data_IF_323964442009
#
_entry.id   IF_323964442009
#
_cell.length_a   1.000
_cell.length_b   1.000
_cell.length_c   1.000
_cell.angle_alpha   90.00
_cell.angle_beta   90.00
_cell.angle_gamma   90.00
#
_symmetry.space_group_name_H-M   'P 1'
#
loop_
_entity.id
_entity.type
_entity.pdbx_description
1 polymer ?
#
# COMPACT_ATOMS: atom_id res chain seq x y z
N UNK A 1 8.26 9.81 54.80
CA UNK A 1 8.03 8.56 54.04
C UNK A 1 7.40 9.12 52.68
N UNK A 2 7.81 10.59 52.12
CA UNK A 2 6.88 10.92 51.11
C UNK A 2 8.08 11.50 49.90
N UNK A 3 9.40 10.84 49.53
CA UNK A 3 10.45 11.20 48.56
C UNK A 3 10.92 10.44 47.99
N UNK A 4 9.99 9.39 47.39
CA UNK A 4 10.31 8.27 46.57
C UNK A 4 9.31 8.06 45.40
N UNK A 5 7.87 8.54 45.77
CA UNK A 5 6.88 8.55 44.88
C UNK A 5 7.40 9.31 42.98
N UNK A 6 8.17 10.19 43.52
CA UNK A 6 7.91 11.59 42.26
C UNK A 6 8.64 10.53 40.97
N UNK A 7 9.99 9.82 41.30
CA UNK A 7 10.68 9.36 40.20
C UNK A 7 9.52 7.82 39.16
N UNK A 8 8.97 7.12 40.58
CA UNK A 8 7.85 5.99 39.86
C UNK A 8 6.76 6.41 39.17
N UNK A 9 6.54 7.49 39.18
CA UNK A 9 4.98 8.11 38.22
C UNK A 9 5.56 8.59 36.85
N UNK A 10 6.83 9.24 36.83
CA UNK A 10 8.09 9.45 35.81
C UNK A 10 7.89 8.10 34.36
N UNK A 11 8.38 7.18 35.32
CA UNK A 11 8.29 5.54 34.93
C UNK A 11 7.22 5.19 34.29
N UNK A 12 6.16 5.50 34.95
CA UNK A 12 4.58 5.18 34.20
C UNK A 12 3.84 5.90 33.18
N UNK A 13 4.46 7.41 32.71
CA UNK A 13 4.26 7.99 32.05
C UNK A 13 4.81 7.26 30.27
N UNK A 14 5.69 6.52 30.17
CA UNK A 14 5.61 6.14 29.31
C UNK A 14 5.00 4.85 28.35
N UNK A 15 3.95 5.81 28.09
CA UNK A 15 2.92 5.10 27.09
C UNK A 15 3.58 5.30 25.84
N UNK A 16 3.96 4.27 25.71
CA UNK A 16 4.25 2.94 24.18
C UNK A 16 2.97 4.04 23.20
N UNK A 17 3.34 4.88 22.45
CA UNK A 17 1.99 5.01 21.63
C UNK A 17 2.23 3.60 21.18
N UNK A 18 1.33 2.61 21.13
CA UNK A 18 0.96 1.67 20.11
C UNK A 18 0.47 1.80 19.09
N UNK A 19 1.51 2.34 18.32
CA UNK A 19 1.14 2.67 16.89
C UNK A 19 -0.09 2.07 16.08
N UNK A 20 -1.35 2.46 15.74
CA UNK A 20 -2.40 1.77 15.39
C UNK A 20 -2.03 1.19 13.61
N UNK A 21 -2.55 -0.01 13.40
CA UNK A 21 -1.92 -0.67 11.86
C UNK A 21 -3.22 0.30 11.31
N UNK A 22 -2.61 0.59 10.06
CA UNK A 22 -3.64 1.74 9.10
C UNK A 22 -4.74 0.76 8.23
N UNK A 23 -6.17 1.12 8.55
CA UNK A 23 -6.97 0.20 7.69
C UNK A 23 -6.79 0.15 6.57
N UNK A 24 -6.47 0.71 5.80
CA UNK A 24 -5.49 0.26 4.51
C UNK A 24 -3.97 0.33 4.25
N UNK A 25 -3.43 -0.03 3.53
CA UNK A 25 -1.67 -0.16 3.27
C UNK A 25 -1.83 -0.53 1.67
N UNK A 26 -0.83 -0.23 1.34
CA UNK A 26 0.14 -0.64 0.05
C UNK A 26 1.63 -0.56 0.73
N UNK A 27 2.00 -2.04 -0.19
CA UNK A 27 3.61 -2.22 0.20
C UNK A 27 4.17 -3.13 -0.67
N UNK A 28 5.58 -2.94 -0.72
CA UNK A 28 6.33 -4.19 -1.69
C UNK A 28 6.78 -5.27 -0.49
N UNK A 29 7.30 -6.42 -1.92
CA UNK A 29 7.92 -7.27 -1.01
C UNK A 29 9.52 -6.78 -0.74
N UNK A 30 10.50 -6.74 0.50
CA UNK A 30 11.50 -6.46 1.10
C UNK A 30 12.59 -7.06 0.37
N UNK A 31 13.60 -7.07 1.12
CA UNK A 31 14.87 -7.57 0.52
C UNK A 31 15.09 -9.53 1.05
N UNK A 32 14.31 -9.39 1.80
CA UNK A 32 13.98 -11.07 2.23
C UNK A 32 12.64 -11.46 2.02
N UNK A 33 12.27 -12.66 1.46
CA UNK A 33 11.22 -13.29 1.77
C UNK A 33 10.24 -13.35 3.09
N UNK A 34 9.22 -12.88 2.53
CA UNK A 34 8.06 -12.21 4.09
C UNK A 34 8.39 -11.17 4.49
N UNK A 35 9.34 -10.38 4.00
CA UNK A 35 9.37 -8.87 4.74
C UNK A 35 8.86 -7.87 3.79
N UNK A 36 8.38 -6.57 3.88
CA UNK A 36 8.33 -5.49 3.08
C UNK A 36 9.43 -4.41 3.25
N UNK A 37 8.99 -3.92 1.58
CA UNK A 37 10.24 -2.85 1.45
C UNK A 37 9.78 -1.51 2.68
N UNK A 38 11.52 -0.98 2.88
CA UNK A 38 11.37 -0.18 3.78
C UNK A 38 11.06 0.85 2.97
N UNK A 39 10.15 1.80 3.46
CA UNK A 39 9.56 3.32 3.28
C UNK A 39 11.02 4.41 3.42
N UNK A 40 10.91 5.09 2.71
CA UNK A 40 12.11 6.36 2.40
C UNK A 40 11.34 7.47 1.55
N UNK A 41 12.00 8.45 1.82
CA UNK A 41 11.69 10.06 1.38
C UNK A 41 12.38 9.51 -0.54
N UNK A 42 11.42 9.70 -1.43
CA UNK A 42 11.45 9.68 -2.81
C UNK A 42 12.00 11.11 -3.32
N UNK A 43 12.65 11.76 -4.04
CA UNK A 43 12.57 12.63 -5.00
C UNK A 43 11.62 12.72 -5.79
N UNK A 44 11.54 11.24 -6.81
CA UNK A 44 10.84 10.95 -8.09
C UNK A 44 9.65 10.08 -8.03
N UNK A 45 8.56 10.41 -7.76
CA UNK A 45 8.02 11.68 -7.09
C UNK A 45 8.36 11.93 -6.05
N UNK A 46 8.10 12.94 -5.50
CA UNK A 46 8.66 13.81 -4.21
C UNK A 46 7.35 13.56 -3.16
N UNK A 47 8.27 12.62 -2.33
CA UNK A 47 7.09 12.05 -1.68
C UNK A 47 7.93 11.41 -0.43
N UNK A 48 7.23 11.76 0.75
CA UNK A 48 7.71 11.14 2.41
C UNK A 48 7.19 10.08 2.55
N UNK A 49 7.50 9.15 3.05
CA UNK A 49 7.19 8.01 3.89
C UNK A 49 6.97 7.00 2.39
N UNK A 50 7.52 6.43 1.67
CA UNK A 50 6.85 6.09 0.48
C UNK A 50 7.78 4.61 0.93
N UNK A 51 7.40 3.32 -0.05
CA UNK A 51 7.41 2.12 0.29
C UNK A 51 8.67 1.83 -1.42
N UNK A 52 9.52 2.10 -1.69
CA UNK A 52 10.08 1.84 -2.99
C UNK A 52 10.46 0.79 -3.58
N UNK A 53 9.86 0.47 -4.69
CA UNK A 53 10.49 -1.01 -5.98
C UNK A 53 10.44 -0.46 -6.89
N UNK A 54 10.83 -1.94 -7.14
CA UNK A 54 11.12 -2.11 -8.89
C UNK A 54 10.50 -3.79 -9.06
N UNK A 55 10.08 -4.36 -8.24
CA UNK A 55 9.18 -5.41 -8.47
C UNK A 55 8.10 -5.48 -8.98
N UNK A 56 7.70 -6.73 -9.76
CA UNK A 56 6.56 -6.98 -9.84
C UNK A 56 5.17 -7.27 -9.40
N UNK A 57 5.84 -7.44 -7.79
CA UNK A 57 4.54 -7.50 -7.01
C UNK A 57 4.43 -6.52 -6.18
N UNK A 58 3.22 -6.08 -5.72
CA UNK A 58 2.63 -5.12 -4.68
C UNK A 58 1.63 -6.21 -3.84
N UNK A 59 1.73 -5.76 -1.98
CA UNK A 59 0.77 -6.03 -1.12
C UNK A 59 -0.03 -4.97 -0.75
N UNK A 60 -1.22 -5.74 -0.67
CA UNK A 60 -2.47 -4.39 -0.35
C UNK A 60 -3.27 -5.29 0.89
N UNK A 61 -3.34 -4.21 1.92
CA UNK A 61 -3.75 -4.86 3.02
C UNK A 61 -5.16 -3.72 3.71
N UNK A 62 -6.10 -4.45 3.64
CA UNK A 62 -7.19 -3.66 4.41
C UNK A 62 -7.38 -4.78 5.76
N UNK A 63 -6.96 -3.92 7.07
CA UNK A 63 -7.26 -4.52 7.83
C UNK A 63 -8.94 -3.51 8.52
N UNK A 64 -9.58 -4.14 9.32
CA UNK A 64 -10.38 -4.01 10.25
C UNK A 64 -10.02 -3.27 11.43
N UNK A 65 -11.27 -2.34 12.27
CA UNK A 65 -11.21 -1.70 13.06
C UNK A 65 -10.86 -2.44 14.73
N UNK A 66 -10.32 -2.45 15.12
CA UNK A 66 -10.03 -2.85 16.73
C UNK A 66 -11.54 -3.11 16.99
N UNK A 67 -12.44 -3.95 17.47
CA UNK A 67 -13.57 -4.14 18.17
C UNK A 67 -14.72 -4.47 16.76
N UNK A 68 -14.60 -4.83 15.65
CA UNK A 68 -14.96 -5.78 14.78
C UNK A 68 -16.35 -4.31 14.20
N UNK A 69 -16.35 -3.26 14.45
CA UNK A 69 -17.24 -2.31 14.37
C UNK A 69 -17.64 -1.93 12.83
N UNK A 70 -16.69 -2.64 12.23
CA UNK A 70 -16.84 -2.60 10.27
C UNK A 70 -17.10 -3.64 10.04
N UNK A 71 -18.06 -3.38 9.02
CA UNK A 71 -19.16 -5.05 8.77
C UNK A 71 -18.49 -4.87 7.06
N UNK A 72 -17.58 -4.16 6.53
CA UNK A 72 -17.21 -3.97 5.27
C UNK A 72 -16.23 -3.21 5.05
N UNK A 73 -15.17 -3.80 4.13
CA UNK A 73 -13.97 -2.70 3.55
C UNK A 73 -13.59 -3.18 2.40
N UNK A 74 -13.85 -2.55 1.30
CA UNK A 74 -14.12 -2.51 -0.38
C UNK A 74 -14.66 -1.79 -0.79
N UNK A 75 -15.76 -2.15 -1.50
CA UNK A 75 -17.18 -1.85 -2.58
C UNK A 75 -18.12 -1.31 -1.29
N UNK A 76 -19.27 -0.90 -2.38
CA UNK A 76 -20.77 -1.07 -1.86
C UNK A 76 -20.90 -2.52 -0.85
N UNK A 77 -21.56 -2.22 0.75
CA UNK A 77 -21.66 -3.03 1.62
C UNK A 77 -23.20 -3.43 0.90
N UNK A 78 -23.01 -4.88 0.34
CA UNK A 78 -24.38 -5.82 0.69
C UNK A 78 -24.36 -6.67 1.58
N UNK A 79 -25.65 -6.58 2.34
CA UNK A 79 -25.71 -7.54 3.30
C UNK A 79 -25.93 -9.23 2.77
N UNK A 80 -25.16 -9.54 3.23
CA UNK A 80 -25.25 -11.33 3.41
C UNK A 80 -26.43 -11.82 3.35
N UNK A 81 -27.13 -12.75 2.37
CA UNK A 81 -28.39 -13.30 3.20
C UNK A 81 -28.91 -14.14 4.03
N UNK A 82 -27.55 -14.65 5.04
CA UNK A 82 -27.33 -15.46 6.15
C UNK A 82 -27.63 -14.30 7.22
N UNK A 83 -28.45 -13.63 7.96
CA UNK A 83 -29.13 -13.06 9.21
C UNK A 83 -28.19 -13.90 10.33
N UNK A 84 -27.25 -14.94 10.27
CA UNK A 84 -26.54 -15.37 11.15
C UNK A 84 -25.58 -14.53 11.96
N UNK A 85 -25.07 -14.12 10.68
CA UNK A 85 -23.85 -12.88 10.65
C UNK A 85 -23.68 -11.62 11.45
N UNK A 86 -24.81 -11.16 10.58
CA UNK A 86 -25.37 -9.61 11.69
C UNK A 86 -26.53 -9.89 11.81
N UNK A 87 -27.05 -10.31 12.75
CA UNK A 87 -28.56 -9.99 13.87
C UNK A 87 -29.24 -8.42 14.05
N UNK A 88 -28.19 -8.02 13.78
CA UNK A 88 -28.81 -6.55 14.08
C UNK A 88 -29.11 -5.80 12.80
N UNK A 89 -29.09 -5.81 11.92
CA UNK A 89 -28.94 -5.44 10.72
C UNK A 89 -30.32 -6.04 9.90
N UNK A 90 -31.44 -5.34 9.21
CA UNK A 90 -32.48 -5.54 8.53
C UNK A 90 -31.99 -6.38 7.14
N UNK A 91 -32.57 -7.57 6.72
CA UNK A 91 -32.38 -8.29 5.84
C UNK A 91 -32.41 -7.43 4.16
N UNK A 92 -31.22 -7.46 3.87
CA UNK A 92 -31.14 -6.64 2.37
C UNK A 92 -30.99 -5.13 2.46
N UNK A 93 -30.49 -5.00 3.70
CA UNK A 93 -29.71 -3.62 4.01
C UNK A 93 -28.18 -3.73 3.52
N UNK A 94 -27.85 -2.26 2.36
CA UNK A 94 -27.35 -1.79 1.53
C UNK A 94 -26.44 -0.78 1.76
N UNK A 95 -25.30 -0.77 1.85
CA UNK A 95 -24.32 0.47 2.11
C UNK A 95 -24.62 1.27 0.80
N UNK A 96 -24.03 2.89 0.75
CA UNK A 96 -23.45 3.38 -0.45
C UNK A 96 -22.24 2.89 -1.45
N UNK A 97 -22.51 3.14 -2.68
CA UNK A 97 -21.76 3.00 -3.65
C UNK A 97 -20.95 4.26 -4.01
N UNK A 98 -19.82 4.27 -4.46
CA UNK A 98 -18.67 5.10 -5.01
C UNK A 98 -19.19 6.30 -5.42
N UNK A 99 -20.31 6.81 -6.38
CA UNK A 99 -20.92 7.71 -6.94
C UNK A 99 -21.68 8.36 -5.54
N UNK A 100 -22.31 8.14 -4.48
CA UNK A 100 -22.57 8.69 -3.52
C UNK A 100 -21.24 9.74 -2.66
N UNK A 101 -20.16 9.02 -3.07
CA UNK A 101 -19.03 10.10 -2.82
C UNK A 101 -18.22 11.01 -3.63
N UNK A 102 -18.80 11.30 -4.87
CA UNK A 102 -18.52 11.90 -5.69
C UNK A 102 -17.90 11.22 -7.28
N UNK A 103 -17.33 10.27 -6.42
CA UNK A 103 -16.61 9.08 -8.16
C UNK A 103 -17.72 9.08 -9.20
N UNK A 104 -17.27 8.78 -10.12
CA UNK A 104 -17.88 8.35 -11.65
C UNK A 104 -18.85 6.89 -11.29
N UNK A 105 -19.57 7.16 -12.05
CA UNK A 105 -20.75 5.79 -11.50
C UNK A 105 -19.95 4.59 -12.14
N UNK A 106 -18.35 4.64 -12.73
CA UNK A 106 -17.92 3.74 -13.95
C UNK A 106 -17.17 3.04 -11.91
N UNK A 107 -17.31 3.41 -11.35
CA UNK A 107 -16.86 3.04 -10.21
C UNK A 107 -17.86 1.57 -9.66
N UNK A 108 -19.54 2.39 -9.63
CA UNK A 108 -19.97 1.46 -8.56
C UNK A 108 -20.23 0.17 -9.15
N UNK A 109 -20.70 -0.83 -8.15
CA UNK A 109 -20.35 -2.12 -8.11
C UNK A 109 -18.88 -2.80 -7.94
N UNK A 110 -17.77 -1.98 -7.78
CA UNK A 110 -16.58 -2.17 -7.57
C UNK A 110 -15.87 -2.57 -6.19
N UNK A 111 -15.08 -3.28 -5.79
CA UNK A 111 -13.97 -3.29 -4.63
C UNK A 111 -13.74 -1.90 -3.93
N UNK A 112 -12.32 -2.19 -3.60
CA UNK A 112 -11.51 -1.53 -3.49
C UNK A 112 -10.66 -1.49 -4.49
N UNK A 113 -9.89 0.27 -4.50
CA UNK A 113 -9.44 0.94 -5.77
C UNK A 113 -8.37 1.03 -5.23
N UNK A 114 -7.59 -0.07 -6.21
CA UNK A 114 -6.04 0.71 -6.67
C UNK A 114 -5.87 1.93 -7.52
N UNK A 115 -5.71 3.07 -7.08
CA UNK A 115 -4.96 4.24 -8.22
C UNK A 115 -3.79 4.32 -7.91
N UNK A 116 -3.27 4.20 -9.80
CA UNK A 116 -1.79 4.47 -9.95
C UNK A 116 -1.65 5.61 -10.61
N UNK A 117 -0.73 6.43 -10.22
CA UNK A 117 -0.27 7.94 -10.96
C UNK A 117 0.75 7.70 -11.38
N UNK A 118 0.99 8.18 -13.07
CA UNK A 118 2.19 8.00 -13.95
C UNK A 118 2.24 9.31 -14.43
N UNK A 119 3.97 9.60 -15.08
CA UNK A 119 4.03 10.72 -16.05
C UNK A 119 3.88 11.71 -16.50
N UNK A 120 2.90 11.11 -17.34
CA UNK A 120 2.67 11.36 -18.57
C UNK A 120 1.80 12.20 -18.68
N UNK A 121 0.47 12.42 -18.26
CA UNK A 121 0.28 13.92 -17.96
C UNK A 121 -1.37 13.85 -19.23
N UNK A 122 -0.57 13.21 -19.71
CA UNK A 122 -1.60 13.53 -21.32
C UNK A 122 -1.82 11.77 -21.89
N UNK A 123 -2.04 10.31 -21.19
CA UNK A 123 -2.13 9.30 -21.18
C UNK A 123 -1.34 8.59 -22.44
N UNK A 124 -0.24 8.84 -22.87
CA UNK A 124 0.80 8.33 -24.04
C UNK A 124 0.97 6.74 -23.33
N UNK A 125 2.22 6.23 -24.33
CA UNK A 125 2.03 5.26 -25.04
C UNK A 125 2.73 3.87 -23.63
N UNK A 126 2.70 4.18 -22.41
CA UNK A 126 3.17 3.00 -21.26
C UNK A 126 1.51 2.06 -20.95
N UNK A 127 2.01 0.95 -20.66
CA UNK A 127 0.68 -0.06 -20.39
C UNK A 127 1.30 -0.51 -18.94
N UNK A 128 -0.10 -0.43 -18.30
CA UNK A 128 -0.29 -1.24 -16.37
C UNK A 128 -1.48 -2.13 -16.73
N UNK A 129 -0.87 -3.18 -15.96
CA UNK A 129 -1.83 -4.53 -15.47
C UNK A 129 -1.58 -4.53 -14.64
N UNK A 130 -2.77 -4.80 -13.23
CA UNK A 130 -2.56 -5.55 -12.33
C UNK A 130 -3.58 -6.73 -12.49
N UNK A 131 -2.71 -8.02 -11.70
CA UNK A 131 -2.74 -9.50 -11.87
C UNK A 131 -3.69 -9.83 -13.75
N UNK A 132 -2.81 -8.90 -14.49
CA UNK A 132 -2.65 -9.44 -15.92
C UNK A 132 -4.22 -8.61 -16.51
N UNK A 133 -4.85 -7.46 -15.50
CA UNK A 133 -6.13 -6.87 -15.77
C UNK A 133 -5.75 -5.62 -16.18
N UNK A 134 -6.82 -4.39 -17.31
CA UNK A 134 -6.61 -3.58 -17.77
C UNK A 134 -7.23 -2.72 -16.44
N UNK A 135 -6.82 -0.90 -16.56
CA UNK A 135 -7.32 -0.63 -15.56
C UNK A 135 -9.31 -0.34 -15.96
N UNK A 136 -10.22 -0.40 -15.11
CA UNK A 136 -11.35 -0.10 -14.98
C UNK A 136 -11.81 1.22 -15.56
N UNK A 137 -10.63 2.76 -14.92
CA UNK A 137 -10.88 3.66 -15.55
C UNK A 137 -9.75 4.39 -15.98
N UNK A 138 -9.61 5.15 -16.66
CA UNK A 138 -8.04 5.87 -17.09
C UNK A 138 -8.51 7.53 -16.86
N UNK A 139 -7.89 8.81 -16.55
CA UNK A 139 -7.65 9.97 -17.00
C UNK A 139 -6.02 10.64 -16.82
N UNK A 140 -6.48 11.63 -17.84
CA UNK A 140 -5.22 12.71 -17.67
C UNK A 140 -5.29 13.89 -17.20
N UNK A 141 -6.37 14.29 -16.00
CA UNK A 141 -7.40 15.18 -15.41
C UNK A 141 -7.14 14.75 -14.37
N UNK A 142 -6.79 15.52 -13.17
CA UNK A 142 -7.12 15.84 -12.01
C UNK A 142 -8.53 15.95 -11.25
N UNK A 143 -9.11 15.35 -10.82
CA UNK A 143 -10.53 15.48 -10.34
C UNK A 143 -11.69 15.06 -11.59
N UNK A 144 -11.23 14.54 -12.85
CA UNK A 144 -12.34 13.65 -13.27
C UNK A 144 -12.33 12.46 -13.36
N UNK A 145 -13.87 12.02 -12.88
CA UNK A 145 -14.28 11.22 -12.59
C UNK A 145 -14.15 10.73 -11.06
N UNK A 146 -12.97 11.23 -9.97
CA UNK A 146 -12.81 10.98 -8.60
C UNK A 146 -12.22 12.59 -8.10
N UNK A 147 -12.69 12.48 -7.15
CA UNK A 147 -12.38 13.72 -5.87
C UNK A 147 -12.20 12.93 -4.43
N UNK A 148 -10.77 13.34 -4.70
CA UNK A 148 -10.15 13.16 -3.06
C UNK A 148 -10.41 14.49 -2.23
N UNK A 149 -11.32 14.01 -1.12
CA UNK A 149 -11.61 15.50 -0.67
C UNK A 149 -10.35 15.41 0.72
N UNK A 150 -9.75 16.36 0.74
CA UNK A 150 -9.38 17.27 1.69
C UNK A 150 -7.65 16.40 1.38
N UNK A 151 -7.16 16.29 0.50
CA UNK A 151 -5.92 15.95 0.72
C UNK A 151 -5.15 16.27 1.64
N UNK A 152 -4.15 15.44 2.19
CA UNK A 152 -3.07 16.11 3.09
C UNK A 152 -1.81 16.45 2.16
N UNK A 153 -1.19 17.21 2.50
CA UNK A 153 -0.47 18.01 1.73
C UNK A 153 0.70 17.26 1.14
N UNK A 154 0.83 15.52 2.21
CA UNK A 154 2.09 15.11 1.65
C UNK A 154 1.81 13.64 0.91
N UNK A 155 0.41 13.34 0.71
CA UNK A 155 0.05 12.30 -0.08
C UNK A 155 -1.05 12.87 -0.98
N UNK A 156 -0.87 14.01 -1.67
CA UNK A 156 -1.97 14.76 -2.44
C UNK A 156 -1.42 13.74 -4.26
N UNK A 157 -2.61 13.42 -4.50
CA UNK A 157 -2.71 13.14 -6.01
C UNK A 157 -1.93 14.62 -6.99
N UNK A 158 -0.77 13.58 -7.52
CA UNK A 158 0.07 14.99 -8.19
C UNK A 158 -1.03 15.26 -9.79
N UNK A 159 -0.94 17.07 -9.53
CA UNK A 159 -1.41 17.83 -10.51
C UNK A 159 -0.75 17.39 -11.78
N UNK A 160 -1.46 17.01 -12.87
CA UNK A 160 -0.50 17.11 -14.37
C UNK A 160 -0.10 15.78 -14.50
N UNK A 161 -0.48 14.68 -14.05
CA UNK A 161 -0.04 13.14 -13.99
C UNK A 161 -1.50 12.50 -14.57
N UNK A 162 -1.03 11.40 -15.14
CA UNK A 162 -2.40 10.52 -15.24
C UNK A 162 -2.45 9.46 -14.35
N UNK A 163 -3.95 8.98 -14.38
CA UNK A 163 -4.61 7.70 -13.56
C UNK A 163 -4.84 7.03 -13.88
N UNK A 164 -4.67 5.73 -12.94
CA UNK A 164 -5.31 4.64 -13.33
C UNK A 164 -5.86 3.91 -12.33
N UNK A 165 -7.04 3.48 -12.62
CA UNK A 165 -7.66 2.87 -11.46
C UNK A 165 -8.19 1.24 -11.91
N UNK A 166 -7.93 0.65 -10.47
CA UNK A 166 -7.73 -1.23 -10.89
C UNK A 166 -9.29 -1.55 -9.46
N UNK A 167 -9.61 -2.73 -9.60
CA UNK A 167 -10.74 -3.21 -8.75
C UNK A 167 -9.63 -4.38 -7.89
N UNK A 168 -9.48 -4.28 -7.09
CA UNK A 168 -8.62 -5.24 -6.18
C UNK A 168 -9.68 -6.36 -4.96
N UNK A 169 -11.21 -5.59 -5.26
CA UNK A 169 -12.17 -6.63 -4.50
C UNK A 169 -12.48 -5.90 -3.10
N UNK A 170 -12.81 -6.88 -2.49
CA UNK A 170 -13.67 -6.37 -1.38
C UNK A 170 -12.41 -6.97 0.02
N UNK A 171 -12.30 -6.53 0.98
CA UNK A 171 -11.10 -7.38 1.53
C UNK A 171 -11.89 -8.30 3.02
N UNK A 172 -11.31 -9.61 2.97
CA UNK A 172 -12.01 -10.26 4.51
C UNK A 172 -11.05 -9.71 5.55
N UNK A 173 -12.12 -10.46 6.68
CA UNK A 173 -11.06 -10.10 8.29
C UNK A 173 -10.52 -11.77 8.60
N UNK A 174 -9.47 -12.24 7.83
CA UNK A 174 -9.15 -13.95 7.64
C UNK A 174 -7.65 -13.60 8.84
N UNK A 175 -6.33 -12.90 9.06
CA UNK A 175 -5.53 -12.79 9.27
C UNK A 175 -5.51 -11.57 9.83
N UNK A 176 -4.46 -11.31 11.61
CA UNK A 176 -3.75 -10.22 11.15
C UNK A 176 -3.07 -9.66 10.25
N UNK A 177 -3.32 -8.18 10.61
CA UNK A 177 -2.95 -7.50 9.65
C UNK A 177 -1.36 -6.70 10.39
N UNK A 178 -0.03 -7.01 9.68
CA UNK A 178 1.06 -6.14 10.27
C UNK A 178 1.25 -4.74 9.68
N UNK A 179 1.78 -3.81 10.39
CA UNK A 179 2.41 -2.46 9.70
C UNK A 179 3.75 -2.77 8.60
N UNK A 180 3.13 -2.13 7.75
CA UNK A 180 3.98 -2.63 6.64
C UNK A 180 5.13 -1.76 6.81
N UNK A 181 5.44 -0.52 7.19
CA UNK A 181 6.47 0.73 7.57
C UNK A 181 7.28 -0.26 8.42
N UNK A 182 6.83 -0.79 9.31
CA UNK A 182 7.69 -1.63 10.49
C UNK A 182 7.43 -2.96 10.36
N UNK A 183 7.97 -4.12 9.86
CA UNK A 183 7.86 -5.38 10.02
C UNK A 183 8.26 -6.17 11.09
N UNK A 184 8.89 -5.19 11.33
CA UNK A 184 9.77 -5.56 12.78
C UNK A 184 9.07 -5.52 14.01
N UNK A 185 8.26 -4.87 14.35
CA UNK A 185 7.86 -4.36 15.68
C UNK A 185 6.87 -6.28 15.62
N UNK A 186 6.55 -6.48 16.63
CA UNK A 186 5.53 -7.34 17.10
C UNK A 186 4.05 -6.90 16.47
N UNK A 187 3.17 -7.51 15.70
CA UNK A 187 1.76 -6.95 15.37
C UNK A 187 1.22 -6.00 16.63
N UNK A 188 0.77 -5.04 16.83
CA UNK A 188 0.30 -4.18 17.72
C UNK A 188 -0.45 -5.09 18.85
N UNK A 189 -0.34 -5.56 19.67
CA UNK A 189 -1.01 -6.01 20.93
C UNK A 189 -2.41 -5.46 20.62
N UNK A 190 -3.51 -5.84 19.56
CA UNK A 190 -4.81 -6.55 19.88
C UNK A 190 -5.51 -6.27 18.16
N UNK A 191 -6.22 -6.86 17.41
CA UNK A 191 -7.62 -7.36 17.21
C UNK A 191 -8.03 -7.01 15.92
N UNK A 192 -6.36 -6.38 15.09
CA UNK A 192 -6.79 -5.84 14.11
C UNK A 192 -6.34 -7.48 12.64
N UNK A 193 -7.59 -7.83 12.64
CA UNK A 193 -7.61 -8.55 11.64
C UNK A 193 -8.07 -8.23 9.92
N UNK A 194 -7.95 -8.81 8.93
CA UNK A 194 -7.84 -8.49 7.77
C UNK A 194 -7.57 -9.70 6.41
N UNK A 195 -7.34 -8.93 5.45
CA UNK A 195 -6.82 -9.95 4.45
C UNK A 195 -5.26 -8.89 3.86
N UNK A 196 -4.59 -9.78 3.74
CA UNK A 196 -3.57 -9.22 2.42
C UNK A 196 -3.39 -10.33 1.55
N UNK A 197 -3.73 -8.92 0.22
CA UNK A 197 -3.66 -9.57 -1.10
C UNK A 197 -2.25 -9.13 -1.79
N UNK A 198 -1.97 -10.11 -2.63
CA UNK A 198 -1.20 -10.03 -3.54
C UNK A 198 -1.23 -9.90 -5.12
N UNK A 199 -0.30 -8.69 -5.28
CA UNK A 199 -1.12 -8.07 -6.96
C UNK A 199 0.17 -8.25 -7.82
N UNK A 200 0.08 -8.64 -8.93
CA UNK A 200 1.32 -9.10 -9.79
C UNK A 200 0.78 -7.41 -10.68
N UNK A 201 2.05 -7.29 -10.60
CA UNK A 201 2.31 -5.76 -11.54
C UNK A 201 2.78 -6.20 -12.90
N UNK A 202 2.09 -5.82 -14.23
CA UNK A 202 3.02 -5.93 -15.24
C UNK A 202 2.97 -4.55 -15.62
N UNK A 203 4.03 -4.01 -16.17
CA UNK A 203 4.48 -2.80 -16.87
C UNK A 203 5.19 -2.19 -17.93
N UNK A 204 4.97 -1.18 -19.00
CA UNK A 204 5.62 -1.25 -20.01
C UNK A 204 5.72 0.59 -19.59
N UNK A 205 6.93 1.05 -20.39
CA UNK A 205 6.71 2.46 -20.84
C UNK A 205 6.29 3.64 -19.50
N UNK A 206 6.60 3.25 -18.27
CA UNK A 206 6.45 4.31 -17.55
C UNK A 206 7.48 4.39 -16.61
N UNK A 207 8.59 5.54 -16.53
CA UNK A 207 9.70 6.18 -15.32
C UNK A 207 8.96 5.34 -14.10
N UNK A 208 8.32 5.71 -13.41
CA UNK A 208 7.49 5.71 -12.36
C UNK A 208 6.35 5.82 -12.26
N UNK A 209 5.74 4.59 -11.45
CA UNK A 209 4.20 4.26 -10.85
C UNK A 209 4.33 4.62 -9.51
N UNK A 210 2.86 5.52 -9.05
CA UNK A 210 2.98 6.35 -7.59
C UNK A 210 1.43 5.19 -7.36
N UNK A 211 1.58 4.10 -6.02
CA UNK A 211 0.03 2.99 -5.97
C UNK A 211 -0.26 3.78 -4.62
N UNK A 212 -2.06 4.07 -4.86
CA UNK A 212 -2.85 4.39 -3.85
C UNK A 212 -3.47 3.59 -3.35
N UNK A 213 -4.47 3.77 -1.93
CA UNK A 213 -5.69 2.67 -1.71
C UNK A 213 -6.95 3.00 -1.59
N UNK A 214 -8.15 3.01 -2.15
CA UNK A 214 -9.20 3.55 -1.98
C UNK A 214 -10.49 2.58 -1.67
N UNK A 215 -10.97 2.63 -0.57
CA UNK A 215 -12.49 1.66 -0.41
C UNK A 215 -13.72 2.44 -0.06
N UNK A 216 -14.68 1.86 0.23
CA UNK A 216 -15.33 2.11 0.97
C UNK A 216 -15.67 1.14 2.01
N UNK A 217 -15.53 2.04 3.48
CA UNK A 217 -15.86 1.00 4.41
C UNK A 217 -17.14 1.26 5.21
N UNK A 218 -18.09 0.46 5.44
CA UNK A 218 -19.18 0.17 5.77
C UNK A 218 -19.06 -0.05 7.19
N UNK A 219 -20.32 0.31 8.01
CA UNK A 219 -20.28 -0.04 9.63
C UNK A 219 -22.03 -0.05 10.50
N UNK A 220 -22.19 -0.90 11.16
CA UNK A 220 -23.32 -0.34 11.73
C UNK A 220 -23.25 0.76 12.33
N UNK A 221 -24.52 1.40 11.84
CA UNK A 221 -24.99 3.18 12.39
C UNK A 221 -25.99 2.87 13.89
N UNK A 222 -25.27 2.64 14.71
CA UNK A 222 -26.47 2.87 15.88
C UNK A 222 -27.25 3.81 15.65
N UNK A 223 -26.60 5.02 15.44
CA UNK A 223 -28.03 6.42 15.19
C UNK A 223 -29.12 6.07 14.28
N UNK A 224 -29.32 5.27 13.36
CA UNK A 224 -30.05 4.62 12.66
C UNK A 224 -30.30 3.13 13.12
N UNK A 225 -32.14 2.91 13.59
CA UNK A 225 -32.91 1.67 13.52
C UNK A 225 -32.36 0.61 12.49
N UNK A 226 -31.27 0.20 13.00
CA UNK A 226 -31.00 -0.86 11.79
C UNK A 226 -30.55 -0.36 10.32
N UNK A 227 -29.54 0.49 10.40
CA UNK A 227 -28.84 1.65 9.21
C UNK A 227 -27.57 0.87 9.15
N UNK A 228 -26.70 1.42 8.02
CA UNK A 228 -25.28 0.85 7.40
C UNK A 228 -24.49 2.74 7.60
N UNK A 229 -24.02 2.69 8.18
CA UNK A 229 -23.45 3.69 7.32
C UNK A 229 -21.98 3.49 6.85
N UNK A 230 -22.19 4.16 5.90
CA UNK A 230 -21.24 3.96 4.43
C UNK A 230 -20.17 5.68 4.62
N UNK A 231 -18.32 5.28 4.91
CA UNK A 231 -17.60 6.43 4.89
C UNK A 231 -16.80 6.21 3.66
N UNK A 232 -15.59 6.89 2.66
CA UNK A 232 -14.73 6.86 2.21
C UNK A 232 -13.83 6.64 3.09
N UNK A 233 -12.88 5.91 2.55
CA UNK A 233 -11.31 5.83 3.37
C UNK A 233 -10.12 5.93 2.32
N UNK A 234 -9.17 6.94 2.28
CA UNK A 234 -8.20 6.61 1.64
C UNK A 234 -6.64 6.78 2.20
N UNK A 235 -5.50 6.42 1.86
CA UNK A 235 -3.95 6.88 2.19
C UNK A 235 -4.03 8.22 2.50
N UNK A 236 -4.00 8.51 3.80
CA UNK A 236 -3.37 9.56 4.42
C UNK A 236 -4.14 10.48 4.91
N UNK A 237 -6.05 10.24 5.60
CA UNK A 237 -6.95 11.06 6.10
C UNK A 237 -6.74 11.43 7.56
N UNK A 238 -7.18 12.15 8.21
CA UNK A 238 -7.05 12.61 9.50
C UNK A 238 -8.24 11.36 10.31
N UNK A 239 -7.12 10.16 10.44
CA UNK A 239 -7.97 9.01 10.92
C UNK A 239 -7.03 7.95 10.56
N UNK A 240 -6.52 7.68 9.81
CA UNK A 240 -5.57 6.84 9.20
C UNK A 240 -4.20 7.38 8.99
N UNK A 241 -3.37 7.76 10.04
CA UNK A 241 -2.21 8.40 10.27
C UNK A 241 -1.07 7.95 9.82
N UNK A 242 -0.68 6.90 9.43
CA UNK A 242 -0.25 5.58 8.96
C UNK A 242 -0.22 4.33 7.83
N UNK A 243 -1.25 5.38 6.43
CA UNK A 243 -1.41 4.82 5.64
C UNK A 243 -0.12 4.39 4.68
N UNK A 244 -0.42 3.85 4.41
CA UNK A 244 1.10 3.52 3.32
C UNK A 244 0.87 3.27 1.76
N UNK A 245 1.63 4.34 1.29
CA UNK A 245 2.27 3.93 0.12
C UNK A 245 2.99 3.69 -0.94
N UNK A 246 3.33 3.03 -2.47
CA UNK A 246 3.99 2.14 -2.92
C UNK A 246 4.50 3.21 -4.25
N UNK A 247 5.98 3.43 -4.47
CA UNK A 247 6.53 4.06 -6.03
C UNK A 247 7.07 3.00 -6.54
N UNK A 248 7.10 2.06 -7.58
CA UNK A 248 7.83 1.47 -8.76
C UNK A 248 8.82 2.68 -9.41
N UNK A 249 9.47 2.06 -9.30
CA UNK A 249 10.69 2.48 -10.41
C UNK A 249 11.61 1.37 -11.13
N UNK A 250 12.34 1.66 -12.27
CA UNK A 250 13.16 0.76 -12.71
C UNK A 250 14.36 1.04 -12.38
N UNK A 251 15.03 0.07 -11.89
CA UNK A 251 16.69 0.05 -11.22
C UNK A 251 17.53 1.00 -11.71
N UNK A 252 16.97 1.11 -13.20
CA UNK A 252 18.03 2.33 -13.65
C UNK A 252 18.30 3.99 -13.19
N UNK A 253 17.55 4.02 -12.38
CA UNK A 253 17.40 5.51 -11.63
C UNK A 253 17.41 6.58 -12.46
N UNK A 254 16.05 6.81 -13.38
CA UNK A 254 15.96 8.02 -14.12
C UNK A 254 15.56 9.19 -13.11
N UNK A 255 16.84 9.80 -12.65
CA UNK A 255 17.12 10.79 -12.19
C UNK A 255 18.46 11.25 -11.96
N UNK A 256 19.31 11.63 -12.22
CA UNK A 256 20.86 12.27 -12.68
C UNK A 256 21.92 11.22 -12.94
N UNK A 257 21.96 11.51 -14.12
CA UNK A 257 23.50 11.52 -14.69
C UNK A 257 24.49 10.25 -14.38
N UNK A 258 24.25 9.20 -14.53
CA UNK A 258 25.12 7.95 -14.45
C UNK A 258 24.70 6.36 -15.11
N UNK A 259 25.81 6.44 -16.35
CA UNK A 259 25.62 5.31 -16.95
C UNK A 259 25.33 4.07 -15.88
N UNK A 260 24.68 3.22 -16.28
CA UNK A 260 25.40 2.10 -15.22
C UNK A 260 26.85 1.32 -15.72
N UNK A 261 27.34 1.63 -14.82
CA UNK A 261 28.90 1.56 -14.88
C UNK A 261 28.80 -0.29 -14.89
N UNK A 262 29.28 -0.61 -16.45
CA UNK A 262 29.53 -2.20 -16.60
C UNK A 262 30.20 -2.42 -15.28
N UNK A 263 29.56 -3.78 -14.48
CA UNK A 263 30.29 -3.74 -13.13
C UNK A 263 31.95 -3.63 -13.33
N UNK A 264 33.16 -2.85 -12.99
CA UNK A 264 34.35 -3.27 -13.75
C UNK A 264 35.05 -3.91 -12.51
N UNK A 265 34.93 -5.22 -13.74
CA UNK A 265 36.01 -6.16 -13.53
C UNK A 265 36.39 -7.02 -12.74
N UNK A 266 34.96 -6.90 -11.39
CA UNK A 266 35.18 -8.31 -10.41
C UNK A 266 34.59 -9.85 -11.04
N UNK A 267 34.38 -9.91 -12.18
CA UNK A 267 34.26 -11.02 -12.92
C UNK A 267 35.53 -11.08 -13.86
N UNK A 268 36.13 -10.03 -14.39
CA UNK A 268 37.89 -10.26 -14.74
C UNK A 268 38.55 -10.49 -13.93
N UNK A 269 38.36 -10.22 -12.62
CA UNK A 269 39.35 -10.07 -11.74
C UNK A 269 39.32 -11.52 -11.23
N UNK A 270 38.15 -11.75 -10.75
CA UNK A 270 37.85 -12.96 -10.24
C UNK A 270 38.67 -14.35 -11.06
N UNK A 271 38.62 -14.45 -12.38
CA UNK A 271 38.44 -14.88 -13.36
C UNK A 271 40.14 -15.21 -14.03
N UNK A 272 41.14 -13.94 -13.78
CA UNK A 272 42.33 -13.76 -14.07
C UNK A 272 42.94 -14.45 -12.64
N UNK A 273 42.76 -13.50 -11.47
CA UNK A 273 42.73 -14.08 -9.80
C UNK A 273 43.29 -15.87 -9.97
N UNK A 274 41.89 -16.59 -10.28
CA UNK A 274 41.81 -17.93 -10.09
C UNK A 274 42.82 -18.73 -11.57
N UNK A 275 43.14 -18.20 -12.50
CA UNK A 275 44.15 -18.38 -13.63
C UNK A 275 45.38 -18.14 -13.23
N UNK A 276 46.18 -17.34 -12.09
CA UNK A 276 47.44 -16.95 -11.68
C UNK A 276 47.73 -17.73 -10.74
N UNK A 277 46.66 -18.02 -9.73
CA UNK A 277 46.72 -19.43 -9.03
C UNK A 277 46.41 -20.63 -9.37
N UNK A 278 46.65 -21.21 -10.48
CA UNK A 278 46.53 -22.21 -11.32
C UNK A 278 47.94 -22.44 -11.81
N UNK A 279 48.14 -21.23 -12.50
CA UNK A 279 49.50 -21.30 -13.33
C UNK A 279 50.64 -21.34 -11.88
N UNK A 280 50.55 -20.66 -10.96
CA UNK A 280 51.61 -20.80 -9.66
C UNK A 280 51.70 -22.00 -8.94
N UNK A 281 50.40 -22.61 -8.96
CA UNK A 281 50.18 -24.00 -8.09
C UNK A 281 51.28 -25.03 -9.12
N UNK A 282 50.91 -24.89 -10.59
CA UNK A 282 51.72 -25.65 -11.53
C UNK A 282 53.71 -26.04 -11.41
N UNK A 283 53.63 -24.57 -10.85
CA UNK A 283 54.96 -24.25 -10.78
C UNK A 283 55.61 -25.06 -9.64
N UNK A 284 55.14 -25.24 -8.70
CA UNK A 284 55.50 -25.62 -7.60
C UNK A 284 55.58 -27.36 -7.25
N UNK A 285 54.39 -27.86 -8.33
CA UNK A 285 54.75 -29.52 -8.14
C UNK A 285 55.77 -30.10 -8.93
N UNK A 286 56.23 -29.05 -9.80
CA UNK A 286 57.23 -29.67 -10.61
C UNK A 286 58.53 -29.08 -10.13
N UNK A 287 59.04 -29.63 -8.96
CA UNK A 287 60.09 -28.85 -8.00
C UNK A 287 60.30 -29.81 -7.06
#
# INVERSE_FOLDING_TARGET
>A
MIRFMLPLMVILCMATAAQAVPTLQVGAPGATTGTYAPYVNSANPTESDTAITSGSTLYVAGAYAVNNSQLSIGGKYTDHIDPLITPHLAPGTMGSDWSAFGFNSTFDGHGALLMATVPDGTLGDGSLTVNGNAPIYTTAAYEDGFTVPNPPSNHAPIPGQDYMFFDVGNFLSLVLIPDFADPTQPPPPSNQSGEIKTLAIGTSGFDWIHFDIFALVSEEDSSVDRGVRTYFVKTAEEGNPGSHDVTWKTDDGGGGGGNPVPEPGTVFLLGTGLVGLALYGRKRNNR
#
